data_IF_663367135133
#
_entry.id   IF_663367135133
#
_cell.length_a   1.000
_cell.length_b   1.000
_cell.length_c   1.000
_cell.angle_alpha   90.00
_cell.angle_beta   90.00
_cell.angle_gamma   90.00
#
_symmetry.space_group_name_H-M   'P 1'
#
loop_
_entity.id
_entity.type
_entity.pdbx_description
1 polymer ?
#
# COMPACT_ATOMS: atom_id res chain seq x y z
N UNK A 1 -31.16 15.66 -4.55
CA UNK A 1 -30.57 15.06 -5.40
C UNK A 1 -29.19 15.54 -5.90
N UNK A 2 -28.20 15.11 -5.65
CA UNK A 2 -26.66 15.60 -5.44
C UNK A 2 -26.29 14.83 -6.81
N UNK A 3 -26.50 15.81 -8.13
CA UNK A 3 -25.50 14.83 -9.38
C UNK A 3 -24.19 14.90 -8.70
N UNK A 4 -23.63 13.55 -9.47
CA UNK A 4 -22.58 13.07 -9.04
C UNK A 4 -21.59 14.14 -10.08
N UNK A 5 -20.05 14.07 -9.56
CA UNK A 5 -19.51 14.57 -10.25
C UNK A 5 -18.94 14.13 -11.95
N UNK A 6 -18.73 14.76 -12.83
CA UNK A 6 -18.15 14.07 -13.95
C UNK A 6 -16.75 13.04 -13.64
N UNK A 7 -15.95 13.87 -12.98
CA UNK A 7 -14.26 13.63 -12.11
C UNK A 7 -14.63 12.16 -11.23
N UNK A 8 -15.95 12.24 -10.38
CA UNK A 8 -16.20 10.73 -10.05
C UNK A 8 -16.05 9.66 -10.69
N UNK A 9 -17.24 9.99 -11.94
CA UNK A 9 -17.75 9.05 -12.57
C UNK A 9 -16.75 8.18 -13.37
N UNK A 10 -15.81 9.51 -14.01
CA UNK A 10 -14.49 8.96 -14.91
C UNK A 10 -13.23 8.27 -14.31
N UNK A 11 -12.79 8.46 -13.08
CA UNK A 11 -12.27 8.18 -12.08
C UNK A 11 -12.34 6.55 -12.18
N UNK A 12 -14.20 6.26 -11.34
CA UNK A 12 -14.76 4.84 -11.54
C UNK A 12 -14.24 4.04 -12.89
N UNK A 13 -14.71 4.84 -14.11
CA UNK A 13 -14.38 3.86 -15.25
C UNK A 13 -13.09 3.58 -15.47
N UNK A 14 -11.53 4.40 -15.09
CA UNK A 14 -10.29 4.28 -15.24
C UNK A 14 -9.85 3.56 -14.27
N UNK A 15 -10.42 2.98 -13.06
CA UNK A 15 -10.39 2.08 -12.58
C UNK A 15 -10.76 0.64 -12.73
N UNK A 16 -11.50 0.72 -12.86
CA UNK A 16 -12.19 -0.54 -13.60
C UNK A 16 -11.51 -1.00 -14.96
N UNK A 17 -11.38 -0.35 -15.40
CA UNK A 17 -10.56 -0.78 -16.24
C UNK A 17 -9.05 -1.12 -16.10
N UNK A 18 -8.35 -0.38 -15.22
CA UNK A 18 -7.08 -0.79 -14.77
C UNK A 18 -6.96 -2.06 -13.83
N UNK A 19 -8.35 -2.49 -13.50
CA UNK A 19 -8.33 -3.49 -12.62
C UNK A 19 -8.62 -4.88 -13.42
N UNK A 20 -9.58 -4.59 -14.54
CA UNK A 20 -9.70 -5.76 -16.19
C UNK A 20 -8.36 -5.98 -16.44
N UNK A 21 -7.69 -5.09 -16.19
CA UNK A 21 -6.25 -5.37 -17.25
C UNK A 21 -5.39 -6.04 -16.00
N UNK A 22 -5.77 -5.80 -14.96
CA UNK A 22 -4.92 -6.49 -14.31
C UNK A 22 -5.19 -8.11 -13.76
N UNK A 23 -6.35 -8.27 -13.28
CA UNK A 23 -7.16 -9.24 -13.74
C UNK A 23 -6.92 -10.09 -14.59
N UNK A 24 -7.14 -9.31 -15.81
CA UNK A 24 -6.28 -10.02 -17.15
C UNK A 24 -5.16 -10.82 -17.15
N UNK A 25 -4.14 -9.86 -16.95
CA UNK A 25 -2.56 -10.32 -16.83
C UNK A 25 -2.35 -11.38 -15.67
N UNK A 26 -3.29 -11.24 -14.65
CA UNK A 26 -2.94 -12.38 -13.49
C UNK A 26 -3.94 -13.99 -14.37
N UNK A 27 -4.95 -13.74 -14.74
CA UNK A 27 -5.66 -15.06 -16.07
C UNK A 27 -4.37 -15.58 -16.80
N UNK A 28 -3.49 -14.25 -17.19
CA UNK A 28 -2.40 -15.08 -18.09
C UNK A 28 -1.43 -15.69 -17.87
N UNK A 29 -1.37 -15.92 -16.17
CA UNK A 29 -0.37 -16.26 -15.36
C UNK A 29 0.47 -15.34 -14.81
N UNK A 30 0.26 -13.73 -15.07
CA UNK A 30 1.23 -13.35 -14.05
C UNK A 30 1.21 -13.15 -12.70
N UNK A 31 2.26 -13.64 -12.17
CA UNK A 31 2.55 -13.60 -11.04
C UNK A 31 2.89 -12.67 -10.23
N UNK A 32 1.54 -11.73 -9.18
CA UNK A 32 1.85 -11.12 -8.57
C UNK A 32 2.70 -11.09 -6.89
N UNK A 33 3.53 -11.89 -7.08
CA UNK A 33 4.40 -12.07 -5.48
C UNK A 33 5.69 -12.16 -6.20
N UNK A 34 5.69 -12.06 -7.43
CA UNK A 34 7.22 -11.82 -7.85
C UNK A 34 7.63 -10.32 -7.46
N UNK A 35 9.35 -10.77 -7.56
CA UNK A 35 9.49 -9.19 -6.85
C UNK A 35 10.69 -8.87 -7.71
N UNK A 36 10.75 -7.65 -8.55
CA UNK A 36 11.91 -6.99 -8.90
C UNK A 36 13.09 -7.37 -8.98
N UNK A 37 14.24 -7.38 -9.93
CA UNK A 37 15.00 -8.02 -10.01
C UNK A 37 16.18 -7.18 -9.13
N UNK A 38 15.82 -5.86 -9.34
CA UNK A 38 16.58 -4.61 -8.75
C UNK A 38 16.48 -4.42 -7.37
N UNK A 39 15.39 -4.38 -7.39
CA UNK A 39 14.70 -3.62 -5.85
C UNK A 39 14.20 -4.44 -5.10
N UNK A 40 13.91 -6.04 -5.34
CA UNK A 40 13.49 -7.09 -4.70
C UNK A 40 11.96 -6.67 -3.97
N UNK A 41 11.27 -5.54 -4.60
CA UNK A 41 10.25 -4.78 -4.55
C UNK A 41 8.83 -5.62 -5.56
N UNK A 42 7.85 -6.51 -4.51
CA UNK A 42 6.86 -6.85 -5.30
C UNK A 42 5.92 -5.72 -5.89
N UNK A 43 4.64 -6.29 -6.73
CA UNK A 43 4.00 -5.15 -6.79
C UNK A 43 2.93 -4.37 -5.84
N UNK A 44 2.96 -4.61 -4.92
CA UNK A 44 2.75 -4.16 -3.23
C UNK A 44 3.40 -3.05 -3.06
N UNK A 45 4.80 -3.32 -2.64
CA UNK A 45 5.77 -2.53 -2.33
C UNK A 45 5.62 -1.34 -3.32
N UNK A 46 5.14 -1.88 -5.21
CA UNK A 46 5.34 -0.33 -5.57
C UNK A 46 4.22 0.43 -5.56
N UNK A 47 2.97 -0.21 -5.72
CA UNK A 47 1.46 0.16 -5.05
C UNK A 47 1.69 1.55 -3.77
N UNK A 48 2.17 0.86 -2.83
CA UNK A 48 2.22 1.25 -1.51
C UNK A 48 3.88 2.85 -1.81
N UNK A 49 4.40 1.86 -2.15
CA UNK A 49 5.67 3.67 -2.76
C UNK A 49 4.81 4.49 -3.31
N UNK A 50 3.98 4.22 -4.29
CA UNK A 50 3.51 5.50 -5.34
C UNK A 50 1.92 6.46 -4.52
N UNK A 51 1.73 5.76 -3.06
CA UNK A 51 0.84 6.12 -2.51
C UNK A 51 -0.54 5.91 -3.04
N UNK A 52 -0.67 4.80 -3.70
CA UNK A 52 -1.79 4.50 -4.63
C UNK A 52 -3.09 3.60 -4.10
N UNK A 53 -3.39 3.95 -2.98
CA UNK A 53 -4.53 3.26 -2.29
C UNK A 53 -5.49 2.22 -2.65
N UNK A 54 -5.74 2.91 -3.92
CA UNK A 54 -6.73 2.05 -4.91
C UNK A 54 -6.12 0.87 -5.18
N UNK A 55 -5.06 1.45 -5.93
CA UNK A 55 -4.11 -0.30 -6.48
C UNK A 55 -3.78 -0.89 -5.81
N UNK A 56 -3.34 -0.33 -4.06
CA UNK A 56 -3.14 -1.59 -2.84
C UNK A 56 -4.57 -2.33 -2.46
N UNK A 57 -5.92 -1.30 -2.26
CA UNK A 57 -6.84 -2.61 -2.01
C UNK A 57 -7.38 -3.56 -3.34
N UNK A 58 -6.64 -3.26 -4.44
CA UNK A 58 -7.19 -3.71 -5.29
C UNK A 58 -6.41 -5.07 -6.05
N UNK A 59 -5.31 -4.99 -5.19
CA UNK A 59 -4.12 -6.08 -5.23
C UNK A 59 -4.47 -7.09 -3.99
N UNK A 60 -5.07 -6.23 -3.00
CA UNK A 60 -5.94 -6.97 -1.45
C UNK A 60 -6.82 -7.87 -1.82
N UNK A 61 -7.36 -7.41 -2.69
CA UNK A 61 -8.72 -8.29 -3.31
C UNK A 61 -8.96 -8.95 -4.27
N UNK A 62 -7.14 -9.46 -4.90
CA UNK A 62 -7.39 -10.21 -5.56
C UNK A 62 -7.46 -11.85 -4.66
N UNK A 63 -7.90 -12.92 -5.58
CA UNK A 63 -8.57 -14.14 -5.27
C UNK A 63 -7.67 -15.46 -4.75
N UNK A 64 -6.10 -14.86 -5.12
CA UNK A 64 -5.21 -15.97 -5.27
C UNK A 64 -3.74 -15.73 -4.33
N UNK A 65 -3.78 -17.03 -4.65
CA UNK A 65 -2.82 -17.44 -3.15
C UNK A 65 -2.65 -17.01 -1.61
N UNK A 66 -1.65 -17.05 -1.17
CA UNK A 66 -1.98 -16.86 0.51
C UNK A 66 -1.51 -15.17 0.80
N UNK A 67 -2.63 -14.60 0.55
CA UNK A 67 -2.63 -13.41 0.93
C UNK A 67 -1.82 -12.65 2.15
N UNK A 68 -1.73 -13.10 2.87
CA UNK A 68 -0.95 -13.10 4.46
C UNK A 68 0.50 -12.98 3.89
N UNK A 69 1.44 -14.15 3.37
CA UNK A 69 1.95 -14.46 2.82
C UNK A 69 2.91 -13.31 2.00
N UNK A 70 1.64 -12.99 0.70
CA UNK A 70 1.81 -12.22 0.06
C UNK A 70 2.45 -10.29 0.67
N UNK A 71 1.34 -9.60 1.78
CA UNK A 71 1.47 -8.40 2.24
C UNK A 71 2.71 -8.74 3.40
N UNK A 72 3.34 -10.04 3.77
CA UNK A 72 4.22 -9.82 4.41
C UNK A 72 5.68 -9.98 4.25
N UNK A 73 5.36 -9.99 2.09
CA UNK A 73 6.95 -10.11 1.74
C UNK A 73 7.28 -9.21 2.50
N UNK A 74 9.25 -9.25 1.98
CA UNK A 74 9.57 -8.21 2.34
C UNK A 74 10.97 -7.69 1.04
N UNK A 75 11.00 -6.64 1.03
CA UNK A 75 11.58 -5.76 0.13
C UNK A 75 12.90 -5.08 0.91
N UNK A 76 13.95 -5.65 0.09
CA UNK A 76 15.52 -5.10 1.18
C UNK A 76 14.79 -5.46 2.84
N UNK A 77 14.73 -6.41 3.34
CA UNK A 77 13.97 -6.17 4.48
C UNK A 77 12.48 -5.31 4.58
N UNK A 78 12.20 -4.44 4.51
CA UNK A 78 11.15 -3.85 4.81
C UNK A 78 9.44 -4.27 3.92
N UNK A 79 8.96 -4.79 4.97
CA UNK A 79 7.39 -4.95 4.59
C UNK A 79 6.56 -4.08 3.75
N UNK A 80 5.66 -3.86 3.06
CA UNK A 80 4.61 -3.34 2.50
C UNK A 80 4.17 -2.12 3.64
N UNK A 81 3.91 -2.64 4.21
CA UNK A 81 3.83 -1.63 6.26
C UNK A 81 4.93 -0.96 6.53
N UNK A 82 6.12 -1.57 6.36
CA UNK A 82 7.00 -0.52 6.93
C UNK A 82 7.48 0.79 6.17
N UNK A 83 6.68 0.25 4.33
CA UNK A 83 7.24 1.48 3.49
C UNK A 83 6.03 2.36 3.87
N UNK A 84 5.20 1.81 4.16
CA UNK A 84 3.29 2.83 4.62
C UNK A 84 3.67 3.22 5.32
N UNK A 85 4.63 3.31 6.87
CA UNK A 85 4.50 3.78 7.60
C UNK A 85 5.73 4.98 7.08
N UNK A 86 6.46 4.90 6.39
CA UNK A 86 7.89 6.06 6.15
C UNK A 86 7.22 6.80 5.28
N UNK A 87 5.57 6.71 4.52
CA UNK A 87 5.27 7.65 3.36
C UNK A 87 5.07 8.88 4.55
N UNK A 88 4.51 10.29 3.50
CA UNK A 88 4.53 11.46 4.21
C UNK A 88 3.13 11.12 5.31
N UNK A 89 2.65 12.19 6.18
CA UNK A 89 1.56 11.80 7.16
C UNK A 89 0.32 12.40 6.30
N UNK A 90 -0.89 11.92 5.91
CA UNK A 90 -2.18 12.14 5.69
C UNK A 90 -2.97 10.51 5.14
N UNK A 91 -3.81 11.49 4.64
CA UNK A 91 -5.36 10.27 4.43
C UNK A 91 -4.94 8.80 4.01
N UNK A 92 -4.09 9.43 2.69
CA UNK A 92 -3.40 8.19 1.78
C UNK A 92 -2.82 7.01 2.89
N UNK A 93 -1.79 7.52 3.35
CA UNK A 93 -0.82 6.51 4.47
C UNK A 93 -1.85 5.95 5.52
N UNK A 94 -2.71 6.41 5.98
CA UNK A 94 -3.91 6.00 6.71
C UNK A 94 -4.60 5.15 6.48
N UNK A 95 -4.96 5.08 5.10
CA UNK A 95 -5.94 4.28 4.65
C UNK A 95 -4.91 2.66 3.67
N UNK A 96 -3.63 3.05 3.47
CA UNK A 96 -2.49 2.17 3.04
C UNK A 96 -2.97 1.34 4.14
N UNK A 97 -2.11 2.23 5.44
CA UNK A 97 -1.83 1.21 6.62
C UNK A 97 -2.94 0.48 7.13
N UNK A 98 -4.37 0.47 7.49
CA UNK A 98 -5.59 0.19 7.28
C UNK A 98 -5.73 -0.87 6.70
N UNK A 99 -5.53 -0.99 4.91
CA UNK A 99 -5.71 -2.02 4.22
C UNK A 99 -5.12 -2.89 4.11
N UNK A 100 -3.80 -3.11 4.52
CA UNK A 100 -2.51 -3.69 5.01
C UNK A 100 -2.86 -4.72 5.78
N UNK A 101 -2.98 -3.53 7.11
CA UNK A 101 -3.37 -4.51 8.23
C UNK A 101 -5.22 -5.44 8.46
N UNK A 102 -5.34 -4.65 7.75
CA UNK A 102 -6.57 -5.59 7.33
C UNK A 102 -6.74 -6.81 6.68
N UNK A 103 -5.97 -6.82 5.84
CA UNK A 103 -4.87 -8.10 4.66
C UNK A 103 -3.95 -8.47 5.40
N UNK A 104 -4.18 -8.90 6.67
CA UNK A 104 -3.34 -9.44 8.05
C UNK A 104 -1.72 -9.23 7.58
N UNK A 105 -1.33 -7.80 7.05
CA UNK A 105 0.50 -7.26 7.71
C UNK A 105 0.54 -7.64 9.32
N UNK A 106 1.69 -7.84 9.36
CA UNK A 106 1.96 -8.67 10.63
C UNK A 106 3.06 -7.23 11.36
N UNK A 107 2.49 -6.37 12.26
CA UNK A 107 3.15 -5.24 12.55
C UNK A 107 4.11 -5.68 13.68
N UNK A 108 4.45 -6.68 14.08
CA UNK A 108 5.59 -7.12 14.79
C UNK A 108 7.02 -7.46 13.87
N UNK A 109 6.83 -7.30 12.71
CA UNK A 109 7.89 -8.04 11.46
C UNK A 109 8.66 -7.36 11.50
N UNK A 110 9.93 -7.31 12.16
CA UNK A 110 11.38 -6.59 11.70
C UNK A 110 11.83 -6.33 10.26
N UNK A 111 12.63 -5.23 10.05
CA UNK A 111 13.36 -5.06 8.67
C UNK A 111 14.95 -5.88 9.27
N UNK A 112 15.86 -5.06 7.82
CA UNK A 112 17.29 -5.15 8.33
C UNK A 112 17.69 -4.47 9.55
N UNK A 113 16.91 -3.50 9.53
CA UNK A 113 17.44 -2.35 10.63
C UNK A 113 16.87 -2.48 12.39
N UNK A 114 16.37 -4.00 11.87
CA UNK A 114 15.75 -4.27 13.44
C UNK A 114 14.73 -3.20 13.95
N UNK A 115 14.08 -2.61 12.71
CA UNK A 115 12.72 -1.80 13.14
C UNK A 115 11.95 -2.49 12.94
N UNK A 116 10.65 -2.14 13.69
CA UNK A 116 9.28 -2.50 13.51
C UNK A 116 8.92 -1.32 12.56
N UNK A 117 7.34 -1.82 11.50
CA UNK A 117 6.85 -0.51 11.26
C UNK A 117 6.47 0.72 11.98
N UNK A 118 6.22 0.88 12.86
CA UNK A 118 6.08 2.18 13.94
C UNK A 118 6.83 2.81 13.72
N UNK A 119 7.86 2.51 14.07
CA UNK A 119 9.49 3.21 13.96
C UNK A 119 9.71 3.85 12.83
N UNK A 120 9.87 3.40 12.24
CA UNK A 120 9.49 4.32 10.63
C UNK A 120 8.50 5.82 10.55
N UNK A 121 7.34 5.94 11.53
CA UNK A 121 6.19 6.80 11.33
C UNK A 121 7.16 8.18 11.38
N UNK A 122 6.86 9.15 10.39
CA UNK A 122 7.27 10.27 10.62
C UNK A 122 6.55 10.77 11.72
N UNK A 123 6.54 11.41 12.71
CA UNK A 123 6.54 12.52 13.70
C UNK A 123 5.07 13.47 12.70
N UNK A 124 4.20 13.74 12.97
CA UNK A 124 3.29 14.47 12.89
C UNK A 124 3.75 15.65 12.97
N UNK A 125 3.43 16.59 12.01
CA UNK A 125 3.61 18.42 12.21
C UNK A 125 2.79 18.59 13.98
N UNK A 126 3.50 18.47 14.57
CA UNK A 126 3.06 18.44 16.35
C UNK A 126 2.52 20.04 16.39
N UNK A 127 1.84 20.31 16.87
CA UNK A 127 1.45 21.65 17.81
C UNK A 127 2.53 22.58 18.39
N UNK A 128 3.81 22.05 17.85
CA UNK A 128 5.06 23.18 17.97
C UNK A 128 5.09 24.49 17.23
N UNK A 129 4.27 25.31 17.84
CA UNK A 129 4.08 26.74 17.00
C UNK A 129 3.35 27.80 18.63
N UNK A 130 3.63 26.73 19.88
CA UNK A 130 3.40 28.49 20.60
C UNK A 130 4.34 28.38 21.42
N UNK A 131 5.08 29.37 21.27
CA UNK A 131 6.34 29.74 21.81
C UNK A 131 5.34 29.92 23.15
N UNK A 132 6.50 29.38 24.48
CA UNK A 132 5.98 30.14 26.00
C UNK A 132 7.08 30.37 26.11
N UNK A 133 7.93 31.85 26.00
CA UNK A 133 8.93 32.41 26.48
C UNK A 133 10.06 32.64 25.54
#
# INVERSE_FOLDING_TARGET
MVSPDPCSRVLSIQARDRLSCVQMLLHMGADHTSQEIKSNKTVLHLAVQAANTVLVQLLLELPQGDLRAFVNMKAHGNTALHMAAALPPGPHQEAIVRHLLAAGADPALRNLENEQPIHLLRPGPGPEGVSIE
#
